data_IF_225267307736
#
_entry.id   IF_225267307736
#
_cell.length_a   1.000
_cell.length_b   1.000
_cell.length_c   1.000
_cell.angle_alpha   90.00
_cell.angle_beta   90.00
_cell.angle_gamma   90.00
#
_symmetry.space_group_name_H-M   'P 1'
#
loop_
_entity.id
_entity.type
_entity.pdbx_description
1 polymer ?
#
# COMPACT_ATOMS: atom_id res chain seq x y z
N UNK A 1 3.89 66.83 -38.19
CA UNK A 1 3.74 67.39 -36.90
C UNK A 1 4.38 66.96 -35.61
N UNK A 2 5.56 67.34 -35.23
CA UNK A 2 6.22 66.65 -33.83
C UNK A 2 5.49 67.00 -32.82
N UNK A 3 5.17 66.19 -31.86
CA UNK A 3 4.75 66.05 -30.82
C UNK A 3 5.64 65.58 -29.46
N UNK A 4 6.84 66.56 -29.04
CA UNK A 4 7.17 66.19 -27.83
C UNK A 4 6.26 66.62 -26.73
N UNK A 5 6.28 65.49 -25.77
CA UNK A 5 5.58 65.86 -24.39
C UNK A 5 5.39 64.49 -23.74
N UNK A 6 5.91 64.15 -21.92
CA UNK A 6 6.25 64.39 -20.65
C UNK A 6 5.44 63.73 -20.13
N UNK A 7 6.82 63.72 -18.89
CA UNK A 7 6.61 63.49 -17.66
C UNK A 7 6.73 62.24 -17.49
N UNK A 8 8.25 61.58 -16.93
CA UNK A 8 8.66 60.22 -15.90
C UNK A 8 8.58 60.87 -14.48
N UNK A 9 7.08 60.12 -13.60
CA UNK A 9 6.88 60.18 -12.18
C UNK A 9 6.30 58.95 -12.24
N UNK A 10 6.54 58.29 -10.61
CA UNK A 10 7.04 58.32 -9.60
C UNK A 10 6.60 56.94 -9.15
N UNK A 11 7.54 56.46 -8.07
CA UNK A 11 7.52 55.54 -7.18
C UNK A 11 6.22 54.47 -7.41
N UNK A 12 6.67 53.14 -6.67
CA UNK A 12 6.27 52.41 -5.52
C UNK A 12 6.57 50.93 -5.57
N UNK A 13 7.07 50.06 -4.96
CA UNK A 13 7.95 48.66 -4.35
C UNK A 13 7.82 48.65 -3.22
N UNK A 14 7.11 48.41 -2.24
CA UNK A 14 6.74 48.13 -0.88
C UNK A 14 7.70 46.64 -0.46
N UNK A 15 8.65 46.60 0.38
CA UNK A 15 9.17 45.34 0.47
C UNK A 15 8.57 44.99 1.54
N UNK A 16 7.49 43.73 1.72
CA UNK A 16 7.02 43.24 2.59
C UNK A 16 7.55 41.68 3.28
N UNK A 17 8.76 42.26 4.26
CA UNK A 17 9.02 40.58 4.85
C UNK A 17 7.98 40.36 5.53
N UNK A 18 7.36 39.24 4.85
CA UNK A 18 6.65 38.34 5.67
C UNK A 18 8.04 37.13 6.95
N UNK A 19 7.76 37.69 7.80
CA UNK A 19 8.22 36.53 9.07
C UNK A 19 7.17 35.45 8.73
N UNK A 20 7.26 34.55 8.28
CA UNK A 20 6.83 32.85 8.57
C UNK A 20 7.54 32.30 9.76
N UNK A 21 6.51 31.77 10.86
CA UNK A 21 6.88 31.11 11.68
C UNK A 21 7.37 29.68 11.13
N UNK A 22 7.92 29.18 11.89
CA UNK A 22 8.57 27.56 11.36
C UNK A 22 7.37 26.86 11.91
N UNK A 23 6.75 26.11 10.89
CA UNK A 23 6.13 25.06 11.07
C UNK A 23 6.76 24.10 12.10
N UNK A 24 7.01 23.55 13.02
CA UNK A 24 6.62 22.80 14.10
C UNK A 24 6.01 21.50 13.07
N UNK A 25 7.10 20.62 12.71
CA UNK A 25 6.81 19.14 11.89
C UNK A 25 6.38 18.23 13.41
N UNK A 26 4.96 18.34 13.35
CA UNK A 26 4.63 16.98 14.47
C UNK A 26 5.08 15.89 14.49
N UNK A 27 6.55 15.70 15.29
CA UNK A 27 7.33 14.08 15.12
C UNK A 27 5.76 13.11 15.70
N UNK A 28 4.73 12.70 14.86
CA UNK A 28 4.26 12.08 15.65
C UNK A 28 5.03 10.57 15.52
N UNK A 29 5.32 10.12 16.44
CA UNK A 29 6.02 9.08 16.41
C UNK A 29 5.05 7.82 16.42
N UNK A 30 5.12 7.74 14.91
CA UNK A 30 4.03 6.58 14.09
C UNK A 30 4.46 5.20 14.54
N UNK A 31 4.15 5.22 15.84
CA UNK A 31 3.95 3.87 16.26
C UNK A 31 3.57 2.68 14.85
N UNK A 32 4.65 1.98 14.46
CA UNK A 32 3.97 1.20 12.70
C UNK A 32 2.97 0.09 13.36
N UNK A 33 2.35 -0.02 12.44
CA UNK A 33 1.13 -0.82 13.27
C UNK A 33 1.50 -2.31 13.27
N UNK A 34 0.91 -3.36 14.31
CA UNK A 34 1.11 -4.21 14.30
C UNK A 34 -0.02 -5.19 12.82
N UNK A 35 0.72 -5.76 12.05
CA UNK A 35 -0.12 -6.60 11.16
C UNK A 35 -0.45 -8.06 11.83
N UNK A 36 -1.46 -8.46 12.09
CA UNK A 36 -1.96 -9.69 12.50
C UNK A 36 -2.00 -10.96 11.24
N UNK A 37 -1.75 -12.35 11.91
CA UNK A 37 -1.65 -13.16 10.62
C UNK A 37 -3.04 -13.65 10.68
N UNK A 38 -3.42 -13.66 9.36
CA UNK A 38 -5.10 -14.20 8.79
C UNK A 38 -5.03 -15.81 9.31
N UNK A 39 -5.66 -16.38 10.12
CA UNK A 39 -5.86 -17.83 10.36
C UNK A 39 -6.33 -18.49 8.90
N UNK A 40 -5.78 -20.07 9.04
CA UNK A 40 -6.49 -20.22 8.02
C UNK A 40 -6.75 -20.07 6.17
N UNK A 41 -5.65 -19.01 6.20
CA UNK A 41 -5.57 -18.42 4.69
C UNK A 41 -4.95 -19.86 4.07
N UNK A 42 -4.94 -19.38 2.93
CA UNK A 42 -4.15 -20.48 1.57
C UNK A 42 -3.36 -19.60 0.84
N UNK A 43 -2.21 -20.37 0.67
CA UNK A 43 -1.27 -19.10 -0.57
C UNK A 43 -1.35 -20.45 -1.64
N UNK A 44 -1.28 -20.06 -2.81
CA UNK A 44 -1.01 -20.68 -3.76
C UNK A 44 -0.37 -20.02 -5.07
N UNK A 45 0.89 -20.34 -5.04
CA UNK A 45 1.83 -19.27 -6.47
C UNK A 45 1.88 -20.71 -7.57
N UNK A 46 1.33 -20.32 -8.74
CA UNK A 46 1.57 -21.19 -10.21
C UNK A 46 0.82 -21.96 -9.88
N UNK A 47 0.10 -22.43 -8.94
CA UNK A 47 -1.30 -23.33 -8.71
C UNK A 47 -0.79 -24.66 -7.65
N UNK A 48 0.22 -24.18 -7.03
CA UNK A 48 0.88 -25.24 -6.17
C UNK A 48 1.08 -24.44 -4.54
N UNK A 49 1.22 -24.66 -3.79
CA UNK A 49 1.08 -24.16 -2.11
C UNK A 49 3.11 -24.21 -2.44
N UNK A 50 3.31 -22.35 -1.98
CA UNK A 50 4.65 -22.23 -1.67
C UNK A 50 5.42 -22.85 -0.69
N UNK A 51 6.76 -23.17 -0.60
CA UNK A 51 7.61 -23.82 0.53
C UNK A 51 7.51 -22.94 1.79
N UNK A 52 7.18 -21.89 1.82
CA UNK A 52 7.02 -20.84 3.32
C UNK A 52 6.08 -19.57 2.58
N UNK A 53 5.05 -19.36 3.24
CA UNK A 53 4.10 -18.09 3.12
C UNK A 53 3.13 -17.74 4.58
N UNK A 54 3.03 -16.73 4.76
CA UNK A 54 1.72 -16.16 5.67
C UNK A 54 1.45 -15.36 4.95
N UNK A 55 -0.23 -14.96 5.33
CA UNK A 55 -0.68 -13.53 5.55
C UNK A 55 -1.17 -12.69 6.28
N UNK A 56 -0.77 -11.37 6.15
CA UNK A 56 -1.16 -10.27 7.36
C UNK A 56 -2.32 -9.35 6.79
N UNK A 57 -2.94 -9.06 8.22
CA UNK A 57 -3.66 -8.29 8.49
C UNK A 57 -3.87 -6.77 8.85
N UNK A 58 -4.41 -5.71 9.06
CA UNK A 58 -4.72 -4.90 9.44
C UNK A 58 -6.21 -4.93 9.88
N UNK A 59 -6.63 -4.04 10.84
CA UNK A 59 -8.04 -3.27 10.87
C UNK A 59 -8.52 -2.51 9.20
N UNK A 60 -7.55 -2.19 8.53
CA UNK A 60 -7.97 -1.70 7.38
C UNK A 60 -8.21 -3.53 6.62
N UNK A 61 -9.98 -3.22 6.15
CA UNK A 61 -10.32 -4.36 5.34
C UNK A 61 -9.84 -4.38 4.13
N UNK A 62 -8.99 -5.31 2.86
CA UNK A 62 -8.78 -5.47 1.78
C UNK A 62 -7.38 -4.80 2.02
N UNK A 63 -6.48 -4.75 2.73
CA UNK A 63 -4.87 -4.47 2.51
C UNK A 63 -4.67 -5.73 3.22
N UNK A 64 -4.06 -6.47 2.47
CA UNK A 64 -3.22 -7.72 2.97
C UNK A 64 -1.97 -7.76 2.83
N UNK A 65 -0.95 -8.23 3.73
CA UNK A 65 0.53 -8.09 3.43
C UNK A 65 0.40 -9.61 3.13
N UNK A 66 1.59 -9.98 2.13
CA UNK A 66 1.75 -11.55 1.72
C UNK A 66 3.03 -11.98 2.00
N UNK A 67 3.59 -12.66 3.09
CA UNK A 67 4.62 -13.30 2.99
C UNK A 67 5.19 -14.16 2.01
N UNK A 68 5.84 -14.22 1.06
CA UNK A 68 6.17 -15.36 -0.01
C UNK A 68 7.54 -15.62 0.01
N UNK A 69 7.87 -16.53 0.43
CA UNK A 69 9.04 -17.08 0.75
C UNK A 69 10.42 -15.98 1.16
N UNK A 70 11.16 -15.10 0.25
CA UNK A 70 11.65 -13.67 0.85
C UNK A 70 10.97 -12.44 0.48
N UNK A 71 9.80 -12.64 -0.27
CA UNK A 71 9.43 -11.26 -0.73
C UNK A 71 7.95 -10.95 0.17
N UNK A 72 7.80 -9.86 0.40
CA UNK A 72 6.52 -9.53 0.76
C UNK A 72 5.68 -8.52 -0.10
N UNK A 73 4.71 -8.86 -0.25
CA UNK A 73 3.72 -8.38 -1.40
C UNK A 73 2.51 -7.68 -0.39
N UNK A 74 2.66 -5.94 -0.76
CA UNK A 74 1.32 -5.54 -0.49
C UNK A 74 0.16 -5.81 -0.96
N UNK A 75 -0.99 -6.32 -0.85
CA UNK A 75 -2.04 -6.51 -1.73
C UNK A 75 -3.48 -5.68 -1.12
N UNK A 76 -3.60 -5.08 -2.58
CA UNK A 76 -5.24 -3.93 -2.17
C UNK A 76 -5.96 -4.74 -2.79
N UNK A 77 -7.12 -5.00 -2.16
CA UNK A 77 -8.04 -6.44 -3.08
C UNK A 77 -9.09 -5.32 -3.18
N UNK A 78 -9.13 -3.81 -3.07
CA UNK A 78 -10.04 -2.89 -3.53
C UNK A 78 -9.84 -2.83 -4.67
N UNK A 79 -8.19 -2.07 -4.89
CA UNK A 79 -7.66 -1.05 -5.95
C UNK A 79 -7.43 -2.39 -6.97
N UNK A 80 -7.27 -3.79 -6.73
CA UNK A 80 -6.90 -4.57 -7.37
C UNK A 80 -5.63 -4.56 -7.75
N UNK A 81 -4.44 -3.47 -6.77
CA UNK A 81 -3.29 -3.74 -7.04
C UNK A 81 -2.18 -4.77 -5.92
N UNK A 82 -0.60 -4.55 -6.40
CA UNK A 82 0.01 -5.59 -5.87
C UNK A 82 0.88 -4.55 -5.63
N UNK A 83 2.35 -4.61 -4.91
CA UNK A 83 3.17 -3.90 -4.50
C UNK A 83 4.44 -4.51 -3.59
N UNK A 84 5.50 -4.54 -4.32
CA UNK A 84 6.70 -5.14 -3.85
C UNK A 84 7.42 -4.61 -2.48
N UNK A 85 7.15 -5.32 -1.32
CA UNK A 85 7.85 -4.51 -0.18
C UNK A 85 8.91 -4.78 -0.01
N UNK A 86 10.16 -3.84 0.22
CA UNK A 86 11.43 -4.45 1.40
C UNK A 86 11.40 -5.30 2.17
N UNK A 87 11.60 -6.42 2.03
CA UNK A 87 11.55 -7.23 3.60
C UNK A 87 12.50 -6.67 4.55
N UNK A 88 13.44 -5.80 4.13
CA UNK A 88 14.23 -5.01 5.40
C UNK A 88 13.37 -3.97 6.26
N UNK A 89 12.06 -3.37 5.58
CA UNK A 89 11.61 -2.94 6.49
C UNK A 89 9.83 -3.20 7.28
N UNK A 90 10.22 -4.22 7.40
CA UNK A 90 8.94 -5.64 7.51
C UNK A 90 10.23 -6.05 8.90
N UNK A 91 9.35 -5.59 9.90
CA UNK A 91 9.75 -5.84 11.43
C UNK A 91 8.95 -7.53 11.99
N UNK A 92 9.50 -8.89 12.34
CA UNK A 92 8.83 -9.42 12.71
C UNK A 92 8.60 -9.43 13.92
N UNK A 93 7.34 -9.95 14.53
CA UNK A 93 6.62 -10.01 15.88
C UNK A 93 5.96 -11.35 16.58
N UNK A 94 7.30 -12.54 16.72
CA UNK A 94 6.25 -13.33 17.03
C UNK A 94 5.74 -14.51 15.53
N UNK A 95 4.22 -14.35 15.79
CA UNK A 95 3.46 -14.50 14.35
C UNK A 95 3.20 -13.50 13.77
N UNK A 96 2.99 -12.34 14.04
CA UNK A 96 2.65 -10.98 13.17
C UNK A 96 3.90 -10.35 13.15
N UNK A 97 3.89 -9.14 12.14
CA UNK A 97 4.57 -8.00 11.95
C UNK A 97 4.03 -6.96 12.01
N UNK A 98 5.53 -6.09 12.11
CA UNK A 98 5.23 -4.80 12.30
C UNK A 98 5.58 -4.00 11.08
N UNK A 99 5.12 -3.01 9.97
CA UNK A 99 5.26 -2.38 8.98
C UNK A 99 4.37 -1.33 8.76
N UNK A 100 5.15 -0.13 8.33
CA UNK A 100 4.24 1.18 7.93
C UNK A 100 3.84 0.90 6.67
N UNK A 101 2.47 1.55 6.52
CA UNK A 101 2.00 1.76 5.12
C UNK A 101 2.78 3.11 4.40
N UNK A 102 3.46 3.83 4.97
CA UNK A 102 4.61 5.12 4.73
C UNK A 102 6.04 4.15 3.92
N UNK A 103 6.18 3.30 4.42
CA UNK A 103 7.46 2.53 3.87
C UNK A 103 7.17 1.67 2.38
N UNK A 104 5.51 1.93 1.82
CA UNK A 104 5.13 1.23 0.40
C UNK A 104 5.47 2.33 -0.28
N UNK A 105 5.89 1.05 -1.64
CA UNK A 105 6.86 1.98 -2.87
C UNK A 105 5.34 2.69 -3.77
N UNK A 106 6.22 3.63 -4.61
CA UNK A 106 5.09 4.07 -5.37
C UNK A 106 4.32 3.65 -6.40
N UNK A 107 5.12 2.97 -7.00
CA UNK A 107 4.98 2.41 -8.66
C UNK A 107 4.18 0.51 -7.71
N UNK A 108 2.94 0.61 -8.79
CA UNK A 108 2.32 -0.90 -8.18
C UNK A 108 3.21 -1.67 -9.38
N UNK A 109 3.02 -3.16 -9.35
CA UNK A 109 3.12 -4.33 -9.89
C UNK A 109 2.08 -4.47 -10.92
N UNK A 110 2.29 -4.75 -12.02
CA UNK A 110 1.01 -5.41 -12.68
C UNK A 110 0.36 -6.32 -12.20
N UNK A 111 -1.11 -6.57 -12.54
CA UNK A 111 -1.80 -7.41 -11.91
C UNK A 111 -2.85 -7.81 -13.22
N UNK A 112 -2.22 -8.23 -14.38
CA UNK A 112 -3.53 -8.99 -15.23
C UNK A 112 -4.08 -10.34 -14.64
N UNK A 113 -5.30 -10.33 -15.33
CA UNK A 113 -6.50 -11.22 -15.09
C UNK A 113 -7.04 -11.37 -13.71
N UNK A 114 -6.79 -10.20 -13.08
CA UNK A 114 -7.28 -10.35 -11.63
C UNK A 114 -8.52 -10.67 -11.61
N UNK A 115 -9.12 -11.67 -10.64
CA UNK A 115 -10.37 -12.32 -10.43
C UNK A 115 -10.47 -12.23 -8.60
N UNK A 116 -11.69 -11.79 -8.38
CA UNK A 116 -12.15 -12.21 -6.80
C UNK A 116 -13.35 -12.79 -6.66
N UNK A 117 -13.43 -13.81 -6.24
CA UNK A 117 -14.75 -14.31 -6.18
C UNK A 117 -14.86 -15.18 -5.12
N UNK A 118 -16.25 -15.53 -4.43
CA UNK A 118 -16.66 -16.03 -3.15
C UNK A 118 -16.60 -17.85 -3.71
N UNK A 119 -16.19 -18.44 -2.49
CA UNK A 119 -16.44 -20.38 -3.02
C UNK A 119 -16.48 -20.82 -1.84
N UNK A 120 -17.55 -20.77 -1.08
CA UNK A 120 -18.32 -21.20 -0.46
C UNK A 120 -17.88 -20.59 1.42
N UNK A 121 -16.79 -21.05 2.09
CA UNK A 121 -16.10 -20.06 3.40
C UNK A 121 -15.11 -19.12 2.97
N UNK A 122 -15.07 -19.61 1.95
CA UNK A 122 -13.14 -18.56 1.30
C UNK A 122 -13.29 -17.82 0.53
N UNK A 123 -12.97 -15.91 0.16
CA UNK A 123 -12.73 -15.76 -0.72
C UNK A 123 -11.21 -15.91 -1.41
N UNK A 124 -11.77 -15.79 -2.89
CA UNK A 124 -10.30 -16.28 -3.71
C UNK A 124 -10.08 -15.03 -4.04
N UNK A 125 -8.94 -14.26 -4.46
CA UNK A 125 -8.22 -13.39 -5.16
C UNK A 125 -7.12 -14.28 -6.10
N UNK A 126 -7.07 -13.71 -6.88
CA UNK A 126 -5.91 -14.82 -8.09
C UNK A 126 -5.78 -13.28 -9.02
N UNK A 127 -4.62 -13.67 -9.51
CA UNK A 127 -4.03 -12.76 -10.42
C UNK A 127 -2.93 -13.16 -11.23
N UNK A 128 -1.83 -12.44 -11.69
CA UNK A 128 -0.77 -12.94 -12.42
C UNK A 128 0.10 -11.37 -12.38
N UNK A 129 1.51 -11.83 -11.30
CA UNK A 129 2.33 -10.85 -10.91
C UNK A 129 3.18 -10.52 -11.75
N UNK A 130 3.29 -9.50 -12.28
CA UNK A 130 4.39 -8.45 -13.11
C UNK A 130 4.49 -9.35 -14.47
N UNK A 131 5.09 -9.17 -15.26
CA UNK A 131 5.41 -9.67 -16.89
C UNK A 131 6.03 -11.24 -17.00
N UNK A 132 6.51 -12.27 -15.96
CA UNK A 132 7.36 -12.85 -15.94
C UNK A 132 5.82 -13.90 -16.02
N UNK A 133 4.93 -13.34 -15.54
CA UNK A 133 3.60 -14.72 -15.60
C UNK A 133 3.28 -15.23 -14.79
N UNK A 134 4.04 -15.53 -13.53
CA UNK A 134 3.62 -16.60 -12.42
C UNK A 134 2.11 -15.47 -11.70
N UNK A 135 1.33 -16.62 -11.22
CA UNK A 135 -0.15 -16.63 -10.56
C UNK A 135 0.23 -16.50 -9.11
N UNK A 136 -0.44 -15.80 -8.36
CA UNK A 136 -0.66 -15.30 -6.95
C UNK A 136 -2.29 -15.88 -6.89
N UNK A 137 -2.59 -17.06 -5.92
CA UNK A 137 -3.79 -17.19 -5.81
C UNK A 137 -3.95 -17.46 -3.99
N UNK A 138 -4.56 -16.36 -3.54
CA UNK A 138 -4.86 -15.93 -2.29
C UNK A 138 -6.44 -16.92 -1.72
N UNK A 139 -6.44 -17.55 -1.02
CA UNK A 139 -7.89 -17.99 -0.08
C UNK A 139 -8.13 -17.69 1.01
N UNK A 140 -8.96 -16.43 1.15
CA UNK A 140 -9.60 -15.95 2.42
C UNK A 140 -10.14 -16.51 3.39
N UNK A 141 -10.18 -16.88 4.48
CA UNK A 141 -11.91 -17.20 4.63
C UNK A 141 -12.59 -15.84 5.42
N UNK A 142 -14.02 -16.51 4.99
CA UNK A 142 -15.11 -15.56 5.31
C UNK A 142 -15.96 -16.12 6.43
N UNK A 143 -16.48 -15.31 7.14
CA UNK A 143 -17.16 -15.16 8.54
C UNK A 143 -18.37 -15.61 8.24
N UNK A 144 -19.20 -16.16 8.46
CA UNK A 144 -20.94 -16.33 8.65
C UNK A 144 -21.72 -14.91 7.84
N UNK A 145 -21.28 -13.96 8.35
CA UNK A 145 -21.64 -12.92 7.89
C UNK A 145 -21.19 -12.45 6.41
N UNK A 146 -20.52 -13.03 5.62
CA UNK A 146 -19.83 -12.61 4.73
C UNK A 146 -18.60 -12.48 4.16
N UNK A 147 -17.85 -11.56 5.36
CA UNK A 147 -17.22 -10.34 5.40
C UNK A 147 -15.58 -11.14 5.99
N UNK A 148 -14.71 -11.09 5.00
CA UNK A 148 -13.79 -11.75 5.20
C UNK A 148 -12.84 -11.87 7.09
N UNK A 149 -12.32 -12.99 7.50
CA UNK A 149 -12.29 -13.11 8.60
C UNK A 149 -10.83 -12.12 9.38
N UNK A 150 -10.62 -11.44 8.81
CA UNK A 150 -10.01 -9.98 9.16
C UNK A 150 -10.59 -8.90 9.53
#
# INVERSE_FOLDING_TARGET
MKIRSLLVALAIFSLAIGSFPPLARSQWSEKKPLWKSVQFAIVKFNDEAPKSWNIYHTEKKGLLLVHLWKRYLLIDTKEQEAYEIDPQTVKPRGNDVEWSPADKPDQPLETPEWKTRDVGSMQLVRFRLGKDGHVLELQIPILINGKPAY
#
